data_IF_182939883494
#
_entry.id   IF_182939883494
#
_cell.length_a   1.000
_cell.length_b   1.000
_cell.length_c   1.000
_cell.angle_alpha   90.00
_cell.angle_beta   90.00
_cell.angle_gamma   90.00
#
_symmetry.space_group_name_H-M   'P 1'
#
loop_
_entity.id
_entity.type
_entity.pdbx_description
1 polymer ?
#
# COMPACT_ATOMS: atom_id res chain seq x y z
N UNK A 1 8.94 -1.89 11.39
CA UNK A 1 8.48 -1.05 10.18
C UNK A 1 9.79 -0.33 9.50
N UNK A 2 9.64 -0.03 8.06
CA UNK A 2 10.75 0.79 7.17
C UNK A 2 10.56 1.87 7.09
N UNK A 3 10.80 2.95 7.22
CA UNK A 3 10.07 4.02 6.36
C UNK A 3 11.44 4.75 5.62
N UNK A 4 10.94 5.30 4.89
CA UNK A 4 12.12 5.81 3.72
C UNK A 4 11.99 7.14 2.98
N UNK A 5 12.43 8.36 3.29
CA UNK A 5 12.22 9.51 2.17
C UNK A 5 13.06 9.87 1.40
N UNK A 6 12.61 10.88 0.31
CA UNK A 6 13.94 10.95 -0.55
C UNK A 6 13.21 12.32 -0.80
N UNK A 7 13.68 13.43 -1.25
CA UNK A 7 13.67 14.81 -1.21
C UNK A 7 12.40 15.09 -0.21
N UNK A 8 12.08 15.21 0.66
CA UNK A 8 10.89 15.25 1.65
C UNK A 8 9.58 14.73 0.98
N UNK A 9 9.79 13.88 0.12
CA UNK A 9 8.86 12.74 0.37
C UNK A 9 8.71 11.14 0.29
N UNK A 10 7.76 10.35 0.99
CA UNK A 10 7.67 9.31 1.61
C UNK A 10 8.31 8.65 0.17
N UNK A 11 9.24 7.54 -0.01
CA UNK A 11 9.61 6.81 -1.12
C UNK A 11 9.66 5.69 -0.75
N UNK A 12 9.62 4.80 0.67
CA UNK A 12 9.15 3.40 0.80
C UNK A 12 8.97 3.42 2.31
N UNK A 13 7.84 2.50 2.11
CA UNK A 13 7.29 1.82 3.81
C UNK A 13 7.14 0.27 3.44
N UNK A 14 7.53 -0.63 4.56
CA UNK A 14 7.60 -1.78 4.32
C UNK A 14 7.67 -2.44 5.76
N UNK A 15 7.36 -3.80 6.00
CA UNK A 15 6.67 -4.39 6.76
C UNK A 15 7.53 -5.68 7.27
N UNK A 16 8.77 -5.88 6.39
CA UNK A 16 9.07 -7.29 6.49
C UNK A 16 10.24 -7.72 7.99
N UNK A 17 9.86 -9.13 8.05
CA UNK A 17 10.73 -9.23 9.24
C UNK A 17 11.79 -9.33 9.04
N UNK A 18 12.53 -8.70 7.92
CA UNK A 18 14.06 -8.91 7.87
C UNK A 18 14.78 -7.39 8.90
N UNK A 19 14.08 -6.64 9.72
CA UNK A 19 14.44 -5.68 10.48
C UNK A 19 15.51 -5.98 11.33
N UNK A 20 16.24 -7.14 11.40
CA UNK A 20 17.08 -7.56 12.05
C UNK A 20 18.68 -7.11 12.10
N UNK A 21 19.00 -6.46 10.97
CA UNK A 21 20.29 -6.34 10.70
C UNK A 21 20.98 -4.81 10.17
N UNK A 22 19.54 -3.66 10.11
CA UNK A 22 20.54 -2.54 9.74
C UNK A 22 19.96 -1.91 10.76
N UNK A 23 20.45 -1.57 12.18
CA UNK A 23 20.44 -0.11 12.98
C UNK A 23 21.30 0.75 12.35
N UNK A 24 21.23 1.65 11.24
CA UNK A 24 21.55 2.75 10.87
C UNK A 24 20.50 3.63 11.72
N UNK A 25 21.05 4.90 12.61
CA UNK A 25 20.52 5.52 13.47
C UNK A 25 19.92 6.82 12.38
N UNK A 26 19.01 6.29 11.57
CA UNK A 26 18.28 7.52 10.62
C UNK A 26 17.87 8.51 11.59
N UNK A 27 18.45 9.64 11.68
CA UNK A 27 17.77 10.81 12.15
C UNK A 27 16.38 11.23 11.66
N UNK A 28 15.25 10.54 12.93
CA UNK A 28 14.02 10.90 12.33
C UNK A 28 13.89 12.33 11.75
N UNK A 29 13.49 12.38 10.62
CA UNK A 29 12.73 13.77 10.03
C UNK A 29 11.51 13.87 10.37
N UNK A 30 11.14 14.98 10.27
CA UNK A 30 9.36 15.54 10.82
C UNK A 30 8.73 15.11 10.15
N UNK A 31 8.83 14.34 8.70
CA UNK A 31 8.05 13.83 7.93
C UNK A 31 8.07 12.09 7.88
N UNK A 32 9.21 11.86 8.91
CA UNK A 32 8.86 10.59 9.13
C UNK A 32 8.23 9.98 10.22
N UNK A 33 8.67 11.19 11.18
CA UNK A 33 7.80 11.05 12.56
C UNK A 33 6.36 11.45 12.41
N UNK A 34 5.69 12.17 10.78
CA UNK A 34 4.84 12.25 11.28
C UNK A 34 3.59 10.84 9.98
N UNK A 35 4.86 10.66 9.20
CA UNK A 35 4.49 9.19 8.79
C UNK A 35 3.94 7.90 9.61
N UNK A 36 5.06 7.83 10.49
CA UNK A 36 4.73 6.64 11.70
C UNK A 36 3.79 7.05 12.40
N UNK A 37 3.10 8.53 12.76
CA UNK A 37 2.22 8.55 13.83
C UNK A 37 1.13 8.24 12.73
N UNK A 38 0.40 8.35 12.01
CA UNK A 38 -0.09 8.48 10.95
C UNK A 38 -0.50 7.08 10.82
N UNK A 39 0.63 6.23 10.32
CA UNK A 39 0.62 4.60 10.31
C UNK A 39 0.00 3.96 11.76
N UNK A 40 0.14 4.53 12.46
CA UNK A 40 -0.01 4.04 13.88
C UNK A 40 -1.42 3.93 14.48
N UNK A 41 -1.89 5.60 14.09
CA UNK A 41 -3.16 6.11 14.28
C UNK A 41 -4.18 5.06 13.22
N UNK A 42 -3.63 4.43 12.21
CA UNK A 42 -4.33 3.62 11.26
C UNK A 42 -4.25 2.22 11.33
N UNK A 43 -3.51 2.03 12.74
CA UNK A 43 -3.50 0.80 13.24
C UNK A 43 -4.30 0.36 14.31
N UNK A 44 -4.54 1.45 14.92
CA UNK A 44 -5.30 1.93 16.13
C UNK A 44 -7.26 1.93 15.36
N UNK A 45 -7.42 2.39 14.21
CA UNK A 45 -8.96 2.32 13.48
C UNK A 45 -9.08 3.95 14.07
N UNK A 46 -8.43 4.88 13.56
CA UNK A 46 -8.93 5.93 14.23
C UNK A 46 -8.40 7.27 13.23
N UNK A 47 -7.52 6.73 11.84
CA UNK A 47 -7.34 6.95 10.62
C UNK A 47 -7.54 6.08 9.70
N UNK A 48 -8.45 6.82 8.39
CA UNK A 48 -9.31 6.11 7.66
C UNK A 48 -8.14 6.60 6.20
N UNK A 49 -7.63 7.94 6.51
CA UNK A 49 -6.96 8.51 4.97
C UNK A 49 -5.50 9.18 5.46
N UNK A 50 -4.70 9.39 4.73
CA UNK A 50 -3.39 9.51 4.89
C UNK A 50 -2.62 10.81 4.47
N UNK A 51 -2.59 12.40 4.72
CA UNK A 51 -1.89 13.23 4.38
C UNK A 51 -0.25 13.11 4.57
N UNK A 52 0.80 12.44 3.65
CA UNK A 52 1.69 12.08 3.34
C UNK A 52 2.31 12.80 2.02
N UNK A 53 3.08 13.48 2.03
CA UNK A 53 3.56 13.66 0.16
C UNK A 53 4.71 12.21 0.15
N UNK A 54 4.09 11.64 -0.97
CA UNK A 54 5.04 10.39 -1.60
C UNK A 54 5.08 10.30 -3.01
N UNK A 55 6.35 10.25 -2.92
CA UNK A 55 6.96 9.82 -4.48
C UNK A 55 7.71 8.28 -4.94
N UNK A 56 6.37 7.33 -4.88
CA UNK A 56 6.69 6.04 -5.24
C UNK A 56 7.69 5.98 -6.52
N UNK A 57 8.80 5.10 -6.51
CA UNK A 57 9.64 5.02 -7.52
C UNK A 57 9.14 3.86 -8.48
N UNK A 58 9.04 3.79 -9.48
CA UNK A 58 8.55 2.82 -10.76
C UNK A 58 8.28 3.28 -12.10
N UNK A 59 8.00 1.99 -12.79
CA UNK A 59 7.91 2.18 -14.26
C UNK A 59 6.73 3.10 -14.51
N UNK A 60 6.20 3.92 -15.53
CA UNK A 60 4.97 4.48 -15.88
C UNK A 60 3.51 4.25 -15.77
N UNK A 61 3.69 2.76 -16.24
CA UNK A 61 2.67 1.30 -15.38
C UNK A 61 2.15 1.56 -14.45
N UNK A 62 3.38 0.96 -13.13
CA UNK A 62 3.54 0.84 -12.22
C UNK A 62 2.21 2.12 -11.25
N UNK A 63 3.46 3.20 -11.45
CA UNK A 63 2.98 5.12 -11.28
C UNK A 63 0.93 4.95 -11.42
N UNK A 64 0.84 4.70 -12.73
CA UNK A 64 -0.75 4.53 -13.13
C UNK A 64 -1.67 4.08 -12.15
N UNK A 65 -1.09 2.93 -11.93
CA UNK A 65 -1.58 1.82 -11.03
C UNK A 65 -1.74 2.01 -9.65
N UNK A 66 -0.40 2.57 -9.25
CA UNK A 66 -0.36 2.63 -7.77
C UNK A 66 -1.15 4.28 -7.79
N UNK A 67 -1.52 5.28 -8.53
CA UNK A 67 -2.44 6.19 -8.38
C UNK A 67 -3.77 5.93 -8.64
N UNK A 68 -4.37 4.78 -9.40
CA UNK A 68 -5.47 4.16 -8.84
C UNK A 68 -6.11 3.44 -7.84
N UNK A 69 -5.21 2.62 -6.80
CA UNK A 69 -5.12 2.05 -6.17
C UNK A 69 -5.39 3.19 -4.66
N UNK A 70 -4.75 4.48 -4.73
CA UNK A 70 -4.56 6.09 -4.14
C UNK A 70 -6.40 6.14 -4.15
N UNK A 71 -7.44 5.87 -5.15
CA UNK A 71 -8.78 6.02 -5.10
C UNK A 71 -9.25 4.55 -4.26
N UNK A 72 -9.09 3.79 -4.24
CA UNK A 72 -9.97 2.93 -3.42
C UNK A 72 -10.45 3.22 -1.52
N UNK A 73 -11.24 3.67 -1.48
CA UNK A 73 -11.73 4.22 -0.18
C UNK A 73 -11.10 2.64 1.25
N UNK A 74 -11.23 3.60 2.28
CA UNK A 74 -10.80 2.55 3.51
C UNK A 74 -12.42 2.03 3.97
N UNK A 75 -12.12 0.79 3.60
CA UNK A 75 -13.19 -0.21 3.90
C UNK A 75 -13.78 -1.27 2.77
N UNK A 76 -13.05 -0.55 1.72
CA UNK A 76 -13.34 -0.73 -0.05
C UNK A 76 -12.32 -1.87 -0.59
N UNK A 77 -13.25 -2.49 -1.39
CA UNK A 77 -11.99 -3.83 -2.61
C UNK A 77 -12.16 -2.95 -3.63
N UNK A 78 -11.29 -3.40 -4.43
CA UNK A 78 -11.47 -3.71 -5.92
C UNK A 78 -10.95 -4.66 -6.49
N UNK A 79 -11.73 -5.64 -7.20
CA UNK A 79 -10.62 -6.41 -8.48
C UNK A 79 -9.23 -6.13 -8.80
N UNK A 80 -8.79 -6.60 -9.64
CA UNK A 80 -7.61 -6.75 -10.62
C UNK A 80 -8.00 -6.07 -12.10
N UNK A 81 -9.22 -6.60 -12.35
CA UNK A 81 -9.76 -5.82 -13.51
C UNK A 81 -11.03 -4.54 -13.58
N UNK A 82 -11.17 -4.84 -12.14
CA UNK A 82 -11.66 -3.18 -12.15
C UNK A 82 -10.65 -2.14 -12.06
N UNK A 83 -9.39 -2.46 -11.78
CA UNK A 83 -8.01 -1.03 -11.48
C UNK A 83 -7.95 -1.27 -13.11
N UNK A 84 -7.76 -2.76 -13.48
CA UNK A 84 -7.19 -2.56 -14.69
C UNK A 84 -7.97 -1.82 -16.00
N UNK A 85 -9.51 -1.70 -15.41
CA UNK A 85 -10.55 -0.51 -16.60
C UNK A 85 -10.30 0.60 -15.83
N UNK A 86 -10.25 1.09 -14.67
CA UNK A 86 -10.04 2.43 -14.51
C UNK A 86 -8.71 3.02 -14.75
N UNK A 87 -7.68 2.73 -15.44
CA UNK A 87 -6.46 2.88 -15.95
C UNK A 87 -6.34 2.46 -17.37
N UNK A 88 -7.96 2.42 -17.88
CA UNK A 88 -7.74 2.40 -19.79
C UNK A 88 -7.27 1.16 -20.33
N UNK A 89 -7.15 0.17 -19.57
CA UNK A 89 -6.09 -1.43 -20.01
C UNK A 89 -6.94 -2.07 -19.44
N UNK A 90 -8.51 -2.64 -20.33
CA UNK A 90 -9.52 -3.67 -19.76
C UNK A 90 -8.58 -5.30 -19.84
N UNK A 91 -7.83 -5.58 -20.40
CA UNK A 91 -6.87 -6.25 -20.47
C UNK A 91 -5.78 -6.85 -19.74
N UNK A 92 -5.56 -5.89 -18.77
CA UNK A 92 -4.21 -5.58 -17.81
C UNK A 92 -4.14 -6.51 -16.48
N UNK A 93 -5.24 -7.11 -16.54
CA UNK A 93 -5.48 -7.16 -14.47
C UNK A 93 -4.37 -8.05 -14.37
N UNK A 94 -3.59 -9.51 -15.29
CA UNK A 94 -2.39 -9.66 -14.29
C UNK A 94 -1.46 -9.21 -13.94
N UNK A 95 -1.49 -7.83 -15.29
CA UNK A 95 -0.16 -6.63 -15.41
C UNK A 95 -0.42 -5.35 -13.62
N UNK A 96 -1.65 -5.32 -13.48
CA UNK A 96 -1.95 -4.97 -12.64
C UNK A 96 -1.91 -5.23 -11.10
N UNK A 97 -1.73 -6.77 -11.19
CA UNK A 97 -1.33 -7.76 -10.34
C UNK A 97 0.08 -7.57 -10.06
N UNK A 98 0.78 -7.40 -10.87
CA UNK A 98 2.78 -7.46 -10.54
C UNK A 98 2.75 -6.29 -9.78
N UNK A 99 1.98 -5.20 -10.77
CA UNK A 99 2.63 -3.66 -10.34
C UNK A 99 1.92 -3.55 -8.59
N UNK A 100 0.55 -3.98 -8.20
CA UNK A 100 0.00 -4.30 -6.92
C UNK A 100 0.58 -4.68 -6.47
N UNK A 101 1.42 -6.16 -6.44
CA UNK A 101 2.87 -6.30 -5.73
C UNK A 101 3.82 -5.65 -5.72
N UNK A 102 4.32 -4.88 -6.37
CA UNK A 102 6.02 -4.45 -6.26
C UNK A 102 5.56 -2.69 -5.97
N UNK A 103 4.15 -2.69 -5.52
CA UNK A 103 3.97 -0.97 -4.43
C UNK A 103 4.93 -1.23 -3.29
N UNK A 104 6.03 0.05 -3.54
CA UNK A 104 6.84 0.45 -2.55
C UNK A 104 6.43 1.09 -1.37
N UNK A 105 5.37 1.70 -1.02
CA UNK A 105 4.46 2.23 0.15
C UNK A 105 3.52 1.21 0.88
N UNK A 106 3.74 0.52 0.83
CA UNK A 106 2.94 -0.42 1.80
C UNK A 106 1.76 0.73 2.93
N UNK A 107 0.74 0.64 2.93
CA UNK A 107 -0.84 0.70 4.02
C UNK A 107 -1.17 2.26 3.03
N UNK A 108 -0.52 3.05 3.08
CA UNK A 108 -0.58 4.63 2.06
C UNK A 108 -1.08 4.21 0.94
N UNK A 109 -0.34 3.43 0.70
CA UNK A 109 -0.87 2.75 -0.94
C UNK A 109 -1.42 1.72 -0.80
N UNK A 110 -3.05 1.77 -1.29
CA UNK A 110 -3.64 0.27 -0.10
C UNK A 110 -3.85 -0.58 -1.18
N UNK A 111 -2.44 -1.49 -1.37
CA UNK A 111 -2.01 -2.68 -2.37
C UNK A 111 -3.05 -3.84 -1.85
N UNK A 112 -3.56 -3.76 -0.42
CA UNK A 112 -4.35 -4.65 0.26
C UNK A 112 -5.64 -4.73 -0.36
N UNK A 113 -6.29 -3.52 -0.43
CA UNK A 113 -7.46 -3.08 -0.51
C UNK A 113 -8.07 -3.80 -2.13
N UNK A 114 -6.76 -4.79 -3.23
CA UNK A 114 -7.08 -5.00 -4.65
C UNK A 114 -7.38 -6.81 -4.41
N UNK A 115 -8.49 -7.37 -4.45
CA UNK A 115 -8.96 -8.47 -4.58
C UNK A 115 -8.83 -9.41 -5.97
N UNK A 116 -8.72 -10.93 -6.02
CA UNK A 116 -9.76 -11.52 -6.66
C UNK A 116 -10.94 -11.09 -7.46
N UNK A 117 -11.61 -11.34 -8.39
CA UNK A 117 -12.83 -11.05 -8.85
C UNK A 117 -13.65 -12.12 -8.16
N UNK A 118 -13.30 -13.42 -7.83
CA UNK A 118 -13.95 -14.22 -7.19
C UNK A 118 -13.82 -14.62 -5.36
N UNK A 119 -13.27 -13.08 -5.34
CA UNK A 119 -13.75 -12.39 -3.37
C UNK A 119 -12.24 -13.11 -2.81
N UNK A 120 -11.63 -14.03 -3.40
CA UNK A 120 -10.52 -14.60 -3.42
C UNK A 120 -9.19 -13.71 -3.01
N UNK A 121 -8.74 -13.95 -1.66
CA UNK A 121 -7.27 -13.56 -1.20
C UNK A 121 -6.20 -13.79 -2.12
N UNK A 122 -5.61 -13.49 -2.70
CA UNK A 122 -4.47 -13.76 -3.63
C UNK A 122 -3.31 -12.79 -3.82
N UNK A 123 -2.00 -12.88 -3.97
CA UNK A 123 -1.01 -11.91 -3.68
C UNK A 123 -1.14 -10.61 -2.96
N UNK A 124 0.20 -10.86 -2.00
CA UNK A 124 0.60 -9.65 -1.09
C UNK A 124 1.88 -9.77 -0.84
N UNK A 125 2.52 -8.63 -1.04
CA UNK A 125 4.44 -9.03 -0.67
C UNK A 125 4.55 -9.33 0.69
N UNK A 126 3.67 -8.58 1.54
CA UNK A 126 3.91 -8.96 3.03
C UNK A 126 3.29 -10.63 3.79
N UNK A 127 2.30 -11.38 2.62
CA UNK A 127 1.88 -12.24 3.03
C UNK A 127 0.51 -11.79 3.26
N UNK A 128 -0.60 -13.02 3.01
CA UNK A 128 -2.13 -13.37 3.09
C UNK A 128 -2.18 -13.00 4.04
N UNK A 129 -1.94 -13.54 5.33
CA UNK A 129 -2.10 -13.32 6.65
C UNK A 129 -2.28 -11.46 6.77
N UNK A 130 -1.65 -10.67 6.52
CA UNK A 130 -1.53 -9.51 6.42
C UNK A 130 -2.82 -8.66 5.76
N UNK A 131 -2.43 -9.05 4.29
CA UNK A 131 -3.48 -8.73 3.89
C UNK A 131 -5.16 -8.64 4.27
N UNK A 132 -5.21 -10.04 4.95
CA UNK A 132 -6.46 -10.77 5.70
C UNK A 132 -6.78 -9.47 6.96
N UNK A 133 -5.52 -9.43 8.10
CA UNK A 133 -5.20 -8.61 9.50
C UNK A 133 -6.20 -7.21 8.75
N UNK A 134 -5.30 -7.04 7.12
CA UNK A 134 -5.77 -5.17 7.36
C UNK A 134 -7.07 -4.62 6.61
N UNK A 135 -7.47 -5.94 5.93
CA UNK A 135 -9.07 -5.72 5.30
C UNK A 135 -9.58 -6.27 6.76
N UNK A 136 -10.16 -6.66 7.39
CA UNK A 136 -10.39 -6.93 9.01
C UNK A 136 -10.44 -5.68 9.63
N UNK A 137 -9.05 -4.82 10.24
CA UNK A 137 -9.14 -3.61 11.07
C UNK A 137 -9.77 -2.70 9.69
N UNK A 138 -10.02 -2.92 8.14
CA UNK A 138 -10.84 -1.70 7.98
C UNK A 138 -12.57 -2.17 7.60
N UNK A 139 -12.51 -3.58 8.03
CA UNK A 139 -14.26 -3.55 7.92
C UNK A 139 -14.60 -4.35 6.48
N UNK A 140 -13.17 -4.33 5.57
CA UNK A 140 -13.75 -4.44 4.17
C UNK A 140 -14.01 -6.41 3.98
N UNK A 141 -13.50 -7.27 5.70
CA UNK A 141 -13.70 -9.02 5.29
C UNK A 141 -14.61 -8.69 6.72
N UNK A 142 -15.30 -9.83 6.74
CA UNK A 142 -16.22 -10.22 7.76
C UNK A 142 -15.69 -11.61 8.36
#
# INVERSE_FOLDING_TARGET
MTLIETENKISHISFSAMEKFLEIPIKKTMLLEKAEQQILEYFEGKRQNFSLPIAPEGTAFQKKVWKALQNIPYGQTRSYGEIAKEIGQCHAARAVGNANHNNPIAIVIPCHRVIGANGKLTGYYSGIDKKEFLLKLEGALI
#
